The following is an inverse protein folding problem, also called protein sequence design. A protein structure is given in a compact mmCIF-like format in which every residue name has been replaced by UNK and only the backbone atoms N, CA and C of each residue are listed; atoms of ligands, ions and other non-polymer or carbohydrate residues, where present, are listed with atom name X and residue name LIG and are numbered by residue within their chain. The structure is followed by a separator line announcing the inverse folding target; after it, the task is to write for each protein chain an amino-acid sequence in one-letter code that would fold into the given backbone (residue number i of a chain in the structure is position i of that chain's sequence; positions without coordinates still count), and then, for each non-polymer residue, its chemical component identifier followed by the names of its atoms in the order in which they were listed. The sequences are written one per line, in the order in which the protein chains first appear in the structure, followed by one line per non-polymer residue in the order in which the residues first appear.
data_IF_047350546495
#
_entry.id   IF_047350546495
#
_cell.length_a   1.000
_cell.length_b   1.000
_cell.length_c   1.000
_cell.angle_alpha   90.00
_cell.angle_beta   90.00
_cell.angle_gamma   90.00
#
_symmetry.space_group_name_H-M   'P 1'
#
loop_
_entity.id
_entity.type
_entity.pdbx_description
1 polymer ?
#
# COMPACT_ATOMS: atom_id res chain seq x y z
N UNK A 1 5.92 -2.75 -14.94
CA UNK A 1 5.22 -3.24 -13.28
C UNK A 1 4.58 -5.01 -14.35
N UNK A 2 3.51 -5.15 -14.19
CA UNK A 2 3.10 -6.49 -14.55
C UNK A 2 3.71 -7.55 -15.45
N UNK A 3 4.41 -7.25 -16.55
CA UNK A 3 5.63 -7.96 -17.69
C UNK A 3 6.51 -8.29 -16.47
N UNK A 4 7.64 -7.56 -15.52
CA UNK A 4 8.58 -7.68 -14.97
C UNK A 4 8.38 -8.54 -13.75
N UNK A 5 6.98 -8.84 -13.40
CA UNK A 5 6.58 -9.40 -12.61
C UNK A 5 6.32 -10.90 -13.14
N UNK A 6 5.49 -11.22 -14.06
CA UNK A 6 5.67 -12.30 -14.98
C UNK A 6 6.76 -12.68 -15.25
N UNK A 7 7.82 -11.70 -15.70
CA UNK A 7 8.85 -12.45 -16.21
C UNK A 7 10.01 -13.53 -14.84
N UNK A 8 9.86 -12.76 -13.93
CA UNK A 8 9.94 -13.37 -12.04
C UNK A 8 9.10 -14.45 -11.66
N UNK A 9 7.75 -15.03 -12.99
CA UNK A 9 6.96 -16.00 -12.38
C UNK A 9 5.68 -15.47 -11.42
N UNK A 10 5.56 -14.37 -11.16
CA UNK A 10 4.30 -14.32 -10.43
C UNK A 10 3.31 -14.25 -11.33
N UNK A 11 2.02 -14.08 -10.60
CA UNK A 11 0.94 -14.46 -11.23
C UNK A 11 0.29 -13.19 -10.48
N UNK A 12 0.25 -12.05 -11.48
CA UNK A 12 -0.31 -10.27 -10.86
C UNK A 12 -1.45 -10.35 -10.98
N UNK A 13 -2.51 -10.18 -9.98
CA UNK A 13 -3.73 -9.79 -10.38
C UNK A 13 -3.55 -8.18 -9.61
N UNK A 14 -4.47 -6.95 -10.27
CA UNK A 14 -4.46 -5.97 -9.61
C UNK A 14 -6.34 -5.66 -9.17
N UNK A 15 -6.76 -5.13 -8.57
CA UNK A 15 -7.73 -4.71 -8.10
C UNK A 15 -7.87 -2.57 -7.99
N UNK A 16 -8.92 -2.23 -9.04
CA UNK A 16 -8.90 -1.14 -9.06
C UNK A 16 -9.98 -0.68 -7.77
N UNK A 17 -10.63 0.24 -8.25
CA UNK A 17 -11.93 0.78 -7.29
C UNK A 17 -12.83 -0.83 -7.97
N UNK A 18 -14.22 -0.52 -6.94
CA UNK A 18 -14.89 -1.90 -7.24
C UNK A 18 -15.79 -1.92 -8.23
N UNK A 19 -16.09 -0.53 -9.46
CA UNK A 19 -16.61 -0.24 -10.12
C UNK A 19 -15.18 -0.55 -11.55
N UNK A 20 -13.79 0.29 -11.26
CA UNK A 20 -12.83 -0.76 -12.41
C UNK A 20 -12.54 -2.23 -12.68
N UNK A 21 -13.05 -3.14 -11.06
CA UNK A 21 -12.75 -4.56 -10.83
C UNK A 21 -11.43 -4.59 -10.49
N UNK A 22 -11.37 -6.39 -11.35
CA UNK A 22 -9.86 -6.77 -11.41
C UNK A 22 -9.89 -7.25 -12.80
N UNK A 23 -8.52 -7.19 -12.48
CA UNK A 23 -7.16 -6.89 -14.02
C UNK A 23 -6.60 -8.44 -13.62
N UNK A 24 -6.66 -9.68 -14.76
CA UNK A 24 -5.90 -10.48 -14.72
C UNK A 24 -4.49 -10.68 -14.94
N UNK A 25 -3.49 -11.69 -14.83
CA UNK A 25 -2.09 -11.63 -14.79
C UNK A 25 -2.01 -11.13 -16.78
N UNK A 26 -2.93 -11.22 -16.86
CA UNK A 26 -2.65 -11.36 -19.19
C UNK A 26 -2.70 -10.12 -19.18
N UNK A 27 -3.26 -9.17 -17.94
CA UNK A 27 -3.95 -7.66 -18.50
C UNK A 27 -5.09 -7.45 -19.05
N UNK A 28 -6.15 -8.53 -19.30
CA UNK A 28 -7.76 -8.77 -19.39
C UNK A 28 -8.40 -8.13 -18.21
N UNK A 29 -9.52 -7.46 -17.96
CA UNK A 29 -10.58 -7.49 -16.78
C UNK A 29 -10.89 -8.30 -17.35
N UNK A 30 -11.51 -8.67 -15.58
CA UNK A 30 -12.69 -9.98 -15.73
C UNK A 30 -14.06 -9.65 -15.14
N UNK A 31 -14.61 -8.27 -15.03
CA UNK A 31 -16.15 -7.58 -15.05
C UNK A 31 -16.28 -8.10 -13.85
N UNK A 32 -15.42 -8.53 -12.77
CA UNK A 32 -15.84 -8.73 -11.30
C UNK A 32 -14.96 -7.72 -10.27
N UNK A 33 -15.22 -8.07 -9.25
CA UNK A 33 -14.88 -7.16 -8.39
C UNK A 33 -14.55 -7.83 -6.49
N UNK A 34 -13.41 -7.55 -5.80
CA UNK A 34 -13.72 -8.18 -4.45
C UNK A 34 -14.75 -7.84 -3.66
N UNK A 35 -15.60 -6.79 -3.68
CA UNK A 35 -16.32 -5.92 -3.20
C UNK A 35 -15.43 -5.30 -1.75
N UNK A 36 -14.64 -4.64 -2.27
CA UNK A 36 -13.87 -3.62 -0.87
C UNK A 36 -15.10 -2.80 -0.12
N UNK A 37 -14.95 -3.03 1.63
CA UNK A 37 -16.24 -1.77 1.98
C UNK A 37 -15.99 -0.55 1.84
N UNK A 38 -17.17 -0.17 2.11
CA UNK A 38 -17.33 1.15 1.55
C UNK A 38 -18.54 2.04 1.19
N UNK A 39 -18.39 3.40 1.22
CA UNK A 39 -19.85 4.21 1.34
C UNK A 39 -20.14 3.81 -0.41
N UNK A 40 -21.49 4.06 -0.44
CA UNK A 40 -21.64 3.65 -2.43
C UNK A 40 -21.51 2.27 -3.31
N UNK A 41 -20.99 1.11 -2.42
CA UNK A 41 -20.39 0.45 -3.01
C UNK A 41 -18.66 1.04 -3.93
N UNK A 42 -18.12 1.73 -3.79
CA UNK A 42 -17.26 2.34 -4.45
C UNK A 42 -15.79 1.50 -3.75
N UNK A 43 -16.09 1.26 -2.47
CA UNK A 43 -14.74 0.89 -2.04
C UNK A 43 -13.76 1.85 -1.36
N UNK A 44 -13.45 1.94 0.32
CA UNK A 44 -12.81 2.79 0.63
C UNK A 44 -11.72 1.80 1.01
N UNK A 45 -10.37 2.99 0.60
CA UNK A 45 -8.55 2.28 0.93
C UNK A 45 -8.28 3.77 1.70
N UNK A 46 -9.16 4.47 2.33
CA UNK A 46 -8.60 5.24 3.24
C UNK A 46 -7.98 3.99 4.84
N UNK A 47 -7.27 4.89 5.12
CA UNK A 47 -6.66 3.74 6.23
C UNK A 47 -7.51 3.55 7.11
N UNK A 48 -8.66 3.74 7.67
CA UNK A 48 -9.85 3.78 8.37
C UNK A 48 -10.32 2.29 7.40
N UNK A 49 -10.74 2.13 5.91
CA UNK A 49 -11.47 1.71 5.36
C UNK A 49 -10.54 0.35 4.82
N UNK A 50 -8.88 0.65 5.20
CA UNK A 50 -8.12 -0.53 5.04
C UNK A 50 -8.69 -1.35 6.63
N UNK A 51 -8.39 -0.52 7.59
CA UNK A 51 -8.59 -1.13 9.40
C UNK A 51 -10.12 -1.99 8.92
N UNK A 52 -11.07 -1.16 7.96
CA UNK A 52 -12.05 -2.09 8.32
C UNK A 52 -12.30 -3.65 7.31
N UNK A 53 -11.39 -3.29 6.19
CA UNK A 53 -11.25 -4.56 5.64
C UNK A 53 -10.45 -5.56 5.79
N UNK A 54 -9.13 -5.43 6.90
CA UNK A 54 -8.85 -6.31 7.56
C UNK A 54 -9.66 -6.68 8.31
N UNK A 55 -10.10 -6.11 8.93
CA UNK A 55 -11.25 -6.52 10.67
C UNK A 55 -12.56 -7.43 10.03
N UNK A 56 -12.43 -7.96 8.09
CA UNK A 56 -13.36 -8.92 8.23
C UNK A 56 -13.23 -10.15 8.65
N UNK A 57 -14.31 -11.11 8.92
CA UNK A 57 -13.94 -12.43 9.54
C UNK A 57 -13.43 -13.27 8.20
N UNK A 58 -12.50 -14.31 8.44
CA UNK A 58 -11.90 -15.04 7.58
C UNK A 58 -13.06 -16.05 7.10
N UNK A 59 -13.35 -16.67 5.72
CA UNK A 59 -14.57 -17.11 5.76
C UNK A 59 -13.81 -18.23 4.44
N UNK A 60 -14.73 -19.59 4.26
CA UNK A 60 -14.58 -20.39 3.41
C UNK A 60 -15.54 -21.09 3.21
N UNK A 61 -16.15 -21.24 2.07
CA UNK A 61 -15.72 -19.95 1.01
C UNK A 61 -15.78 -18.74 0.84
N UNK A 62 -14.92 -18.21 0.50
CA UNK A 62 -14.42 -16.46 0.23
C UNK A 62 -15.65 -15.80 0.30
N UNK A 63 -16.61 -15.41 1.46
CA UNK A 63 -18.03 -14.35 1.47
C UNK A 63 -17.66 -12.98 1.29
N UNK A 64 -16.77 -12.41 1.28
CA UNK A 64 -16.18 -11.13 1.57
C UNK A 64 -15.22 -10.75 1.13
N UNK A 65 -14.43 -9.46 1.03
CA UNK A 65 -13.29 -9.01 0.26
C UNK A 65 -12.00 -9.75 0.99
N UNK A 66 -11.98 -9.44 2.46
CA UNK A 66 -10.26 -9.83 2.84
C UNK A 66 -10.65 -11.49 2.46
N UNK A 67 -11.50 -12.55 2.79
CA UNK A 67 -10.96 -13.70 2.52
C UNK A 67 -10.87 -13.99 1.28
N UNK A 68 -11.56 -13.53 0.18
CA UNK A 68 -10.89 -13.16 -1.58
C UNK A 68 -9.49 -12.68 -1.82
N UNK A 69 -8.81 -11.93 -0.50
CA UNK A 69 -7.53 -11.66 -0.72
C UNK A 69 -6.54 -12.45 -0.23
N UNK A 70 -7.23 -13.53 0.50
CA UNK A 70 -6.32 -14.14 1.23
C UNK A 70 -6.28 -15.89 0.30
N UNK A 71 -6.93 -15.46 -0.63
CA UNK A 71 -6.70 -16.45 -1.81
C UNK A 71 -5.24 -16.63 -2.86
N UNK A 72 -4.68 -15.02 -2.25
CA UNK A 72 -3.12 -15.01 -3.68
C UNK A 72 -1.87 -15.04 -2.04
N UNK A 73 -1.02 -15.47 -2.58
CA UNK A 73 -0.04 -15.31 -1.46
C UNK A 73 0.45 -14.53 -0.84
N UNK A 74 0.26 -13.23 -2.04
CA UNK A 74 1.22 -12.11 -1.24
C UNK A 74 0.13 -11.41 -1.38
N UNK A 75 -0.14 -10.59 -0.76
CA UNK A 75 -1.05 -9.18 -0.46
C UNK A 75 -0.20 -7.34 -0.72
N UNK A 76 -0.29 -7.13 -1.82
CA UNK A 76 -0.10 -5.63 -1.46
C UNK A 76 -1.01 -4.72 -1.00
N UNK A 77 -0.93 -4.03 -0.25
CA UNK A 77 -2.11 -2.74 -0.05
C UNK A 77 -1.85 -1.35 0.01
N UNK A 78 -2.26 -0.65 -0.11
CA UNK A 78 -2.05 1.21 0.47
C UNK A 78 -3.48 1.78 0.52
N UNK A 79 -2.75 3.05 1.08
CA UNK A 79 -3.95 3.61 0.87
C UNK A 79 -3.57 5.51 0.06
N UNK A 80 -4.43 5.78 -0.28
CA UNK A 80 -4.10 6.39 -1.84
C UNK A 80 -4.35 7.76 -0.90
N UNK A 81 -4.38 8.84 -2.12
CA UNK A 81 -5.05 10.63 -1.78
C UNK A 81 -6.60 10.63 -1.16
N UNK A 82 -6.61 11.23 -0.51
CA UNK A 82 -6.11 12.37 -0.21
C UNK A 82 -5.06 11.86 1.65
N UNK A 83 -5.08 10.76 1.73
CA UNK A 83 -4.09 10.45 3.05
C UNK A 83 -2.99 10.68 3.80
N UNK A 84 -2.17 11.42 3.04
CA UNK A 84 -1.04 12.12 3.06
C UNK A 84 -1.46 13.86 3.93
N UNK A 85 -2.52 14.33 3.78
CA UNK A 85 -3.08 15.28 4.46
C UNK A 85 -3.48 15.21 5.94
N UNK A 86 -2.37 14.74 6.52
CA UNK A 86 -2.45 14.42 7.78
C UNK A 86 -2.94 15.58 8.72
N UNK A 87 -3.82 16.57 9.15
CA UNK A 87 -4.20 17.73 9.46
C UNK A 87 -3.83 17.99 11.17
N UNK A 88 -3.71 16.77 11.63
CA UNK A 88 -3.37 16.97 13.53
C UNK A 88 -2.30 16.03 13.91
N UNK A 89 -2.15 15.70 15.11
CA UNK A 89 -1.46 14.82 15.97
C UNK A 89 -2.64 13.88 16.24
N UNK A 90 -3.35 14.01 16.70
CA UNK A 90 -4.88 13.01 16.93
C UNK A 90 -5.11 12.36 15.80
N UNK A 91 -4.86 12.92 14.66
CA UNK A 91 -5.22 12.36 13.06
C UNK A 91 -3.96 10.90 13.06
N UNK A 92 -2.58 11.57 13.34
CA UNK A 92 -1.19 11.23 13.15
C UNK A 92 -1.51 10.06 14.23
N UNK A 93 -1.64 10.19 15.15
CA UNK A 93 -2.52 8.81 16.40
C UNK A 93 -3.05 8.10 16.12
N UNK A 94 -4.47 8.67 15.32
CA UNK A 94 -5.71 7.31 15.01
C UNK A 94 -5.10 6.31 14.33
N UNK A 95 -4.48 7.25 12.68
CA UNK A 95 -3.66 6.31 11.39
C UNK A 95 -2.60 5.54 12.03
N UNK A 96 -1.99 5.52 13.04
CA UNK A 96 -0.75 4.48 13.99
C UNK A 96 -1.88 3.62 14.84
N UNK A 97 -2.92 3.83 15.07
CA UNK A 97 -3.86 3.18 15.80
C UNK A 97 -4.51 2.29 14.94
N UNK A 98 -5.03 2.67 13.64
CA UNK A 98 -5.45 1.75 12.97
C UNK A 98 -4.41 0.32 12.03
N UNK A 99 -3.16 1.05 11.43
CA UNK A 99 -1.80 0.40 11.45
C UNK A 99 -1.48 -0.70 12.07
N UNK A 100 -1.82 -0.28 13.29
CA UNK A 100 -1.45 -1.38 14.32
C UNK A 100 -2.47 -2.83 14.50
N UNK A 101 -3.61 -2.30 14.02
CA UNK A 101 -4.98 -3.30 14.36
C UNK A 101 -5.03 -3.95 12.49
N UNK A 102 -4.53 -3.43 11.69
CA UNK A 102 -3.61 -4.38 10.36
C UNK A 102 -2.55 -4.69 10.63
N UNK A 103 -1.88 -4.61 11.43
CA UNK A 103 -0.37 -5.48 11.66
C UNK A 103 -1.01 -6.44 12.94
N UNK A 104 -1.63 -6.33 13.60
CA UNK A 104 -2.47 -7.95 14.72
C UNK A 104 -3.20 -8.46 13.63
N UNK A 105 -3.59 -8.42 12.24
CA UNK A 105 -4.49 -9.52 11.64
C UNK A 105 -3.25 -9.73 10.76
N UNK A 106 -2.60 -9.14 10.39
CA UNK A 106 -1.22 -9.81 9.31
C UNK A 106 -0.37 -10.91 10.11
N UNK A 107 -0.53 -10.42 11.51
CA UNK A 107 0.03 -11.73 12.47
C UNK A 107 -0.04 -13.28 12.35
N UNK A 108 -2.02 -12.98 11.96
CA UNK A 108 -2.69 -14.30 12.43
C UNK A 108 -2.55 -14.83 11.13
N UNK A 109 -1.74 -14.64 9.84
CA UNK A 109 -1.82 -14.75 8.33
C UNK A 109 -0.49 -15.04 8.36
N UNK A 110 0.72 -16.21 8.69
CA UNK A 110 1.72 -16.57 8.70
C UNK A 110 2.10 -17.28 7.65
N UNK A 111 0.84 -17.83 6.90
CA UNK A 111 0.84 -18.57 5.08
C UNK A 111 1.27 -17.53 4.22
N UNK A 112 0.79 -16.21 4.66
CA UNK A 112 0.49 -15.29 3.75
C UNK A 112 1.86 -14.05 4.09
N UNK A 113 2.20 -13.58 2.23
CA UNK A 113 3.10 -12.29 3.00
C UNK A 113 2.23 -10.74 2.17
N UNK A 114 2.86 -9.55 3.27
CA UNK A 114 2.06 -8.69 3.18
C UNK A 114 3.00 -7.35 2.85
N UNK A 115 2.35 -6.71 2.10
CA UNK A 115 3.53 -5.21 1.46
C UNK A 115 2.44 -4.61 1.74
N UNK A 116 2.79 -3.61 2.55
CA UNK A 116 2.27 -2.26 2.85
C UNK A 116 3.05 -1.08 1.87
N UNK A 117 2.52 -0.65 1.11
CA UNK A 117 3.02 0.82 0.30
C UNK A 117 2.70 2.08 1.10
N UNK A 118 3.84 2.75 1.57
CA UNK A 118 3.47 4.01 1.92
C UNK A 118 2.71 4.89 1.03
N UNK A 119 2.01 6.03 1.95
CA UNK A 119 0.83 6.88 1.04
C UNK A 119 2.05 7.88 0.12
N UNK A 120 1.71 8.21 -1.01
CA UNK A 120 2.68 9.46 -1.69
C UNK A 120 2.53 10.62 -0.91
N UNK A 121 3.73 11.31 -1.42
CA UNK A 121 3.65 13.09 -0.59
C UNK A 121 2.39 13.55 -1.54
N UNK A 122 1.86 14.74 -0.98
CA UNK A 122 1.27 15.71 -1.91
C UNK A 122 1.82 16.76 -2.40
N UNK A 123 1.39 17.55 -3.72
CA UNK A 123 1.29 18.15 -4.09
C UNK A 123 2.10 19.19 -3.23
N UNK A 124 2.45 20.57 -3.58
CA UNK A 124 2.93 21.83 -2.74
C UNK A 124 2.21 22.32 -2.23
N UNK A 125 0.88 22.56 -3.36
CA UNK A 125 0.08 23.78 -3.67
C UNK A 125 -1.43 22.92 -2.87
N UNK A 126 -1.64 21.61 -2.18
CA UNK A 126 -2.13 20.61 -2.09
C UNK A 126 -2.24 20.26 -0.29
N UNK A 127 -1.12 21.34 0.02
CA UNK A 127 -0.71 20.51 1.55
C UNK A 127 0.19 22.08 2.46
N UNK A 128 0.48 21.24 3.15
CA UNK A 128 1.16 22.86 3.91
C UNK A 128 2.79 22.07 4.74
N UNK A 129 3.59 22.71 5.24
CA UNK A 129 4.63 22.31 5.90
C UNK A 129 4.32 21.18 7.27
N UNK A 130 3.25 21.67 7.73
CA UNK A 130 3.19 20.96 9.40
C UNK A 130 2.45 19.38 8.87
N UNK A 131 1.62 19.44 8.04
CA UNK A 131 0.45 18.21 7.17
C UNK A 131 2.01 17.53 6.45
N UNK A 132 2.45 17.47 5.42
CA UNK A 132 3.98 17.06 5.06
C UNK A 132 4.66 16.77 5.95
N UNK A 133 5.00 17.20 6.67
CA UNK A 133 6.23 16.34 7.86
C UNK A 133 5.55 15.56 8.67
N UNK A 134 3.81 15.87 9.20
CA UNK A 134 3.20 14.95 9.70
C UNK A 134 3.26 13.79 8.77
N UNK A 135 3.29 13.31 7.87
CA UNK A 135 3.15 12.56 6.30
C UNK A 135 4.51 11.59 6.37
N UNK A 136 5.34 12.39 6.07
CA UNK A 136 6.91 12.49 6.31
C UNK A 136 7.22 10.99 7.75
N UNK A 137 6.42 11.69 8.88
CA UNK A 137 6.61 11.36 10.14
C UNK A 137 6.18 9.74 10.38
N UNK A 138 4.75 9.58 9.47
CA UNK A 138 3.70 8.43 9.42
C UNK A 138 4.80 7.77 8.48
N UNK A 139 5.79 7.54 7.42
CA UNK A 139 6.29 7.39 6.63
C UNK A 139 7.35 6.44 6.94
N UNK A 140 7.94 7.31 7.86
CA UNK A 140 9.31 6.76 8.79
C UNK A 140 8.69 6.04 9.64
N UNK A 141 7.24 5.88 10.57
CA UNK A 141 7.23 5.32 11.58
C UNK A 141 6.85 3.94 10.99
N UNK A 142 6.46 3.91 9.70
CA UNK A 142 5.60 2.60 8.88
C UNK A 142 7.06 1.75 8.54
N UNK A 143 8.24 2.53 8.47
CA UNK A 143 9.21 1.65 7.78
C UNK A 143 10.37 1.36 8.83
N UNK A 144 9.93 1.87 10.21
CA UNK A 144 10.64 1.53 11.65
C UNK A 144 11.10 0.15 12.01
N UNK A 145 11.56 0.01 12.78
CA UNK A 145 11.63 -1.27 13.50
C UNK A 145 11.01 -1.50 14.54
N UNK A 146 10.21 0.39 15.27
CA UNK A 146 9.07 -0.28 16.32
C UNK A 146 7.83 -0.56 15.15
N UNK A 147 7.52 -0.23 14.30
CA UNK A 147 6.63 -0.95 13.51
C UNK A 147 7.10 -2.65 13.15
N UNK A 148 7.99 -2.98 12.49
CA UNK A 148 8.12 -3.94 11.64
C UNK A 148 8.53 -4.98 12.69
N UNK A 149 9.99 -4.84 13.62
CA UNK A 149 10.26 -5.73 14.03
C UNK A 149 9.11 -6.71 15.56
N UNK A 150 9.11 -8.57 14.92
CA UNK A 150 8.70 -9.37 15.14
C UNK A 150 7.66 -9.80 14.36
N UNK A 151 7.43 -8.61 13.36
CA UNK A 151 6.62 -9.01 12.00
C UNK A 151 6.67 -9.64 10.39
N UNK A 152 7.49 -10.71 10.89
CA UNK A 152 8.31 -11.45 9.90
C UNK A 152 7.30 -11.09 8.46
N UNK A 153 6.12 -11.32 8.20
CA UNK A 153 5.60 -11.83 7.02
C UNK A 153 5.09 -10.39 6.53
N UNK A 154 5.55 -9.08 7.52
CA UNK A 154 5.20 -7.90 7.68
C UNK A 154 6.62 -7.02 6.25
N UNK A 155 5.92 -6.42 5.55
CA UNK A 155 7.09 -5.71 4.57
C UNK A 155 6.39 -4.00 4.14
N UNK A 156 7.41 -3.24 4.62
CA UNK A 156 7.09 -1.89 4.13
C UNK A 156 7.64 -1.25 2.73
N UNK A 157 6.76 -1.13 1.52
CA UNK A 157 8.07 -0.45 0.41
C UNK A 157 7.59 1.02 0.62
N UNK A 158 8.61 2.19 0.79
CA UNK A 158 8.57 3.56 1.19
C UNK A 158 8.91 4.05 0.06
N UNK A 159 7.52 4.17 -0.43
CA UNK A 159 6.91 4.83 -1.54
C UNK A 159 6.67 6.57 -1.61
N UNK A 160 6.82 6.90 -0.27
CA UNK A 160 6.56 8.30 0.26
C UNK A 160 8.18 9.03 0.16
N UNK A 161 8.94 7.98 0.59
CA UNK A 161 10.68 8.64 0.45
C UNK A 161 11.00 8.68 -0.83
N UNK A 162 10.76 7.66 -2.04
CA UNK A 162 11.06 7.39 -3.39
C UNK A 162 10.28 9.21 -4.03
N UNK A 163 9.20 9.41 -3.45
CA UNK A 163 8.49 10.66 -4.10
C UNK A 163 9.06 12.09 -3.72
N UNK A 164 9.06 12.23 -2.63
CA UNK A 164 9.41 13.11 -1.83
C UNK A 164 10.61 13.75 -1.61
N UNK A 165 10.26 15.51 -1.65
CA UNK A 165 11.33 16.51 -2.17
C UNK A 165 12.00 16.32 -0.30
N UNK A 166 13.44 15.90 -0.01
CA UNK A 166 13.80 15.69 1.36
C UNK A 166 13.79 17.13 2.66
N UNK A 167 13.72 18.09 1.57
CA UNK A 167 13.54 19.30 2.62
C UNK A 167 12.21 20.13 2.58
N UNK A 168 11.52 19.83 1.87
CA UNK A 168 10.14 20.24 2.05
C UNK A 168 8.76 18.95 2.31
N UNK A 169 9.46 17.73 2.25
CA UNK A 169 8.41 16.68 2.33
C UNK A 169 6.66 16.31 1.41
N UNK A 170 7.45 17.21 0.48
CA UNK A 170 6.00 16.83 -0.63
C UNK A 170 6.57 16.63 -1.81
N UNK A 171 5.70 16.58 -2.94
CA UNK A 171 5.70 15.74 -4.22
C UNK A 171 6.94 16.26 -4.63
N UNK A 172 8.15 16.11 -4.71
CA UNK A 172 9.55 16.45 -5.88
C UNK A 172 8.79 17.18 -7.10
N UNK A 173 9.61 18.07 -7.45
CA UNK A 173 9.43 19.28 -8.72
C UNK A 173 9.30 17.95 -10.19
N UNK A 174 10.48 17.41 -10.01
CA UNK A 174 10.34 16.47 -11.04
C UNK A 174 9.65 15.48 -11.05
N UNK A 175 8.46 14.96 -10.37
CA UNK A 175 7.46 14.19 -10.58
C UNK A 175 6.53 14.81 -10.35
N UNK A 176 6.21 15.65 -10.35
CA UNK A 176 4.93 16.73 -10.41
C UNK A 176 4.07 16.45 -11.64
N UNK A 177 3.01 16.60 -12.07
CA UNK A 177 2.35 16.50 -13.71
C UNK A 177 2.46 17.90 -14.08
N UNK A 178 2.21 18.82 -13.04
CA UNK A 178 2.60 20.40 -13.41
C UNK A 178 2.33 21.32 -12.00
N UNK A 179 3.28 22.13 -11.85
CA UNK A 179 3.55 23.09 -10.76
C UNK A 179 2.88 23.71 -10.54
N UNK A 180 2.10 24.45 -10.94
CA UNK A 180 0.88 25.21 -10.69
C UNK A 180 -0.52 24.69 -10.98
N UNK A 181 -0.97 23.36 -10.65
CA UNK A 181 -1.91 22.50 -9.99
C UNK A 181 -2.01 22.09 -8.74
N UNK A 182 -2.33 21.35 -8.13
CA UNK A 182 -2.62 20.83 -6.81
C UNK A 182 -2.97 19.16 -7.01
N UNK A 183 -2.38 19.04 -8.15
CA UNK A 183 -2.16 17.46 -8.47
C UNK A 183 -1.40 16.72 -7.99
N UNK A 184 -1.19 15.73 -6.97
CA UNK A 184 -0.42 15.20 -6.55
C UNK A 184 -0.23 13.54 -6.99
N UNK A 185 -0.71 13.73 -8.50
CA UNK A 185 -0.24 11.90 -9.08
C UNK A 185 0.55 12.45 -9.71
N UNK A 186 1.88 11.02 -9.39
CA UNK A 186 3.25 10.95 -9.63
C UNK A 186 3.39 11.62 -11.07
N UNK A 187 4.20 11.57 -12.02
CA UNK A 187 4.31 11.98 -13.73
C UNK A 187 5.10 10.71 -13.77
N UNK A 188 4.69 10.32 -15.22
CA UNK A 188 5.33 9.61 -16.21
C UNK A 188 6.51 9.09 -15.93
N UNK A 189 7.65 9.88 -15.26
CA UNK A 189 8.82 9.47 -15.13
C UNK A 189 9.13 8.99 -13.69
N UNK A 190 8.60 9.57 -12.41
CA UNK A 190 8.27 8.59 -11.50
C UNK A 190 8.23 7.46 -11.36
N UNK A 191 7.11 7.00 -12.66
CA UNK A 191 6.44 5.68 -12.64
C UNK A 191 7.27 4.88 -13.03
N UNK A 192 8.02 4.89 -14.11
CA UNK A 192 9.12 4.65 -15.19
C UNK A 192 10.19 4.12 -13.92
N UNK A 193 10.62 5.38 -13.42
CA UNK A 193 12.07 5.01 -12.21
C UNK A 193 11.73 4.19 -11.40
N UNK A 194 10.52 4.38 -10.92
CA UNK A 194 10.10 3.96 -8.97
C UNK A 194 9.53 2.19 -9.44
N UNK A 195 8.93 2.11 -10.85
CA UNK A 195 8.08 1.00 -11.24
C UNK A 195 8.65 -0.37 -11.10
N UNK A 196 10.01 -0.29 -11.59
CA UNK A 196 11.06 -1.57 -11.39
C UNK A 196 11.56 -1.68 -10.39
N UNK A 197 11.75 -0.36 -9.45
CA UNK A 197 12.20 -0.81 -7.65
C UNK A 197 11.43 -1.79 -7.27
N UNK A 198 10.15 -1.20 -7.28
CA UNK A 198 8.90 -1.70 -6.51
C UNK A 198 8.84 -3.25 -6.48
N UNK A 199 9.22 -3.68 -8.04
CA UNK A 199 8.93 -4.95 -8.49
C UNK A 199 10.10 -6.11 -7.87
N UNK A 200 11.22 -5.66 -7.63
CA UNK A 200 12.49 -5.77 -7.11
C UNK A 200 12.36 -6.09 -5.52
N UNK A 201 11.95 -5.19 -4.74
CA UNK A 201 11.08 -5.02 -3.77
C UNK A 201 10.16 -6.23 -3.59
N UNK A 202 9.06 -6.30 -4.45
CA UNK A 202 8.25 -7.43 -4.19
C UNK A 202 9.21 -8.77 -4.07
N UNK A 203 9.74 -9.15 -5.08
CA UNK A 203 10.10 -10.29 -5.76
C UNK A 203 11.51 -10.47 -4.08
N UNK A 204 12.42 -9.61 -3.55
CA UNK A 204 13.35 -9.54 -2.42
C UNK A 204 12.39 -9.68 -0.98
N UNK A 205 10.83 -9.21 -1.04
CA UNK A 205 10.05 -9.64 0.34
C UNK A 205 9.95 -11.29 0.12
N UNK A 206 9.31 -11.37 -0.95
CA UNK A 206 8.57 -12.66 -0.91
C UNK A 206 10.01 -14.01 -0.86
N UNK A 207 11.31 -13.47 -1.15
CA UNK A 207 12.26 -14.41 -1.08
C UNK A 207 12.84 -14.80 -0.26
N UNK A 208 12.62 -13.17 0.57
CA UNK A 208 13.46 -13.19 2.36
C UNK A 208 12.15 -13.91 3.26
N UNK A 209 11.02 -13.90 3.01
CA UNK A 209 10.10 -14.60 3.85
C UNK A 209 10.01 -16.44 3.70
N UNK A 210 10.46 -16.58 2.39
CA UNK A 210 10.62 -17.89 2.02
C UNK A 210 11.75 -18.53 2.52
N UNK A 211 12.74 -18.00 2.71
CA UNK A 211 14.55 -18.15 3.28
C UNK A 211 13.87 -18.60 4.93
N UNK A 212 13.31 -17.26 5.58
CA UNK A 212 13.23 -17.10 7.14
C UNK A 212 12.11 -18.41 7.65
N UNK A 213 11.17 -18.80 6.61
CA UNK A 213 10.85 -20.16 7.04
C UNK A 213 11.36 -21.61 6.90
N UNK A 214 12.67 -21.76 6.17
CA UNK A 214 13.41 -22.72 6.17
C UNK A 214 14.28 -22.85 6.96
N UNK A 215 14.59 -21.68 7.99
CA UNK A 215 15.45 -21.49 8.94
C UNK A 215 14.50 -21.96 10.59
N UNK A 216 13.33 -22.19 10.35
CA UNK A 216 12.38 -22.73 11.41
C UNK A 216 11.95 -24.38 11.37
N UNK A 217 13.34 -25.06 12.36
CA UNK A 217 12.71 -26.41 11.97
C UNK A 217 11.03 -26.90 12.87
#
# INVERSE_FOLDING_TARGET
MRPLLTELGYQFWDHGFNHTGLVRPDGTPTGAHYRIPGSLGRGNTDVDGLAELFSQPVTDPPSNAFSRLLQHEVIIFKSCFPNSAIKSDAMYEQFQTWYLEIRDVVDQHPDHVFILVTTPPLHPLATNPDEAGRARSMANWLTSDEYLKGHPNLFVFDFFDLLADPETNMLSAGYQLAPDEPNSHPNRLANEMIGPLFVEFIDEAVQTYKHSGLDNP
#
